data_IF_004631267724
#
_entry.id   IF_004631267724
#
_cell.length_a   1.000
_cell.length_b   1.000
_cell.length_c   1.000
_cell.angle_alpha   90.00
_cell.angle_beta   90.00
_cell.angle_gamma   90.00
#
_symmetry.space_group_name_H-M   'P 1'
#
loop_
_entity.id
_entity.type
_entity.pdbx_description
1 polymer ?
#
# COMPACT_ATOMS: atom_id res chain seq x y z
N UNK A 1 22.30 -4.74 17.46
CA UNK A 1 22.34 -4.00 16.25
C UNK A 1 21.14 -4.13 15.85
N UNK A 2 20.19 -2.91 15.92
CA UNK A 2 19.54 -2.26 14.92
C UNK A 2 19.78 -0.73 15.08
N UNK A 3 20.83 0.29 14.88
CA UNK A 3 20.44 1.57 15.29
C UNK A 3 19.75 2.17 14.27
N UNK A 4 19.29 1.83 12.79
CA UNK A 4 18.65 2.26 11.56
C UNK A 4 17.25 1.33 11.52
N UNK A 5 15.33 1.79 11.06
CA UNK A 5 14.73 1.21 11.07
C UNK A 5 14.33 1.99 9.64
N UNK A 6 13.02 1.16 9.15
CA UNK A 6 12.76 1.60 7.72
C UNK A 6 12.75 3.52 7.64
N UNK A 7 12.01 3.98 8.86
CA UNK A 7 12.21 5.34 8.72
C UNK A 7 13.15 6.07 8.40
N UNK A 8 14.14 5.60 8.94
CA UNK A 8 15.58 6.34 8.39
C UNK A 8 15.80 7.11 7.19
N UNK A 9 15.26 6.30 6.07
CA UNK A 9 15.16 6.39 5.02
C UNK A 9 14.32 7.40 4.66
N UNK A 10 13.40 7.63 5.03
CA UNK A 10 12.32 9.15 5.17
C UNK A 10 12.69 10.24 4.91
N UNK A 11 13.66 10.56 5.97
CA UNK A 11 14.12 12.10 6.13
C UNK A 11 15.25 11.87 4.54
N UNK A 12 15.87 11.16 3.91
CA UNK A 12 16.63 11.28 3.18
C UNK A 12 16.20 11.68 1.42
N UNK A 13 14.89 11.91 1.83
CA UNK A 13 13.67 12.27 0.46
C UNK A 13 13.46 11.21 -0.58
N UNK A 14 14.11 9.71 -0.77
CA UNK A 14 14.15 9.14 -1.44
C UNK A 14 12.68 8.41 -1.54
N UNK A 15 12.05 8.42 -2.79
CA UNK A 15 10.78 8.30 -2.75
C UNK A 15 10.54 6.00 -2.97
N UNK A 16 10.36 5.93 -1.75
CA UNK A 16 10.55 4.37 -1.86
C UNK A 16 9.05 3.91 -2.02
N UNK A 17 9.07 2.55 -2.52
CA UNK A 17 7.33 1.81 -2.56
C UNK A 17 7.53 0.58 -1.39
N UNK A 18 6.65 0.22 -0.62
CA UNK A 18 6.64 -0.44 -0.17
C UNK A 18 5.52 -1.54 -0.57
N UNK A 19 6.36 -2.85 -1.33
CA UNK A 19 5.45 -4.07 -1.82
C UNK A 19 5.44 -5.04 -0.56
N UNK A 20 4.13 -6.23 -1.24
CA UNK A 20 4.11 -7.44 -0.24
C UNK A 20 4.87 -8.27 -0.41
N UNK A 21 5.62 -9.06 0.64
CA UNK A 21 6.96 -10.26 0.65
C UNK A 21 5.94 -11.47 -0.09
N UNK A 22 7.27 -11.52 -1.02
CA UNK A 22 6.73 -12.08 -2.41
C UNK A 22 7.02 -13.76 -1.57
N UNK A 23 7.47 -13.88 -1.06
CA UNK A 23 8.10 -15.58 0.25
C UNK A 23 6.77 -15.64 -0.10
N UNK A 24 5.31 -15.01 0.02
CA UNK A 24 4.00 -15.98 0.31
C UNK A 24 3.41 -16.82 -0.77
N UNK A 25 4.16 -16.85 -2.04
CA UNK A 25 3.53 -17.44 -3.23
C UNK A 25 4.44 -18.39 -3.63
N UNK A 26 5.92 -18.13 -3.18
CA UNK A 26 6.52 -18.88 -3.71
C UNK A 26 6.84 -20.21 -2.47
N UNK A 27 6.60 -20.65 -1.85
CA UNK A 27 6.17 -21.96 -1.31
C UNK A 27 7.15 -22.05 -0.07
N UNK A 28 7.71 -20.87 0.52
CA UNK A 28 8.98 -21.11 1.10
C UNK A 28 8.74 -20.84 2.61
N UNK A 29 7.79 -21.40 3.26
CA UNK A 29 7.49 -21.54 4.51
C UNK A 29 8.77 -22.08 5.80
N UNK A 30 9.44 -21.93 5.81
CA UNK A 30 10.95 -22.50 6.34
C UNK A 30 11.81 -21.33 7.18
N UNK A 31 11.11 -20.02 6.78
CA UNK A 31 12.02 -19.11 7.26
C UNK A 31 13.54 -19.20 6.64
N UNK A 32 14.31 -17.80 6.99
CA UNK A 32 15.73 -17.44 7.27
C UNK A 32 16.53 -18.71 7.81
N UNK A 33 17.84 -19.25 6.80
CA UNK A 33 18.25 -20.17 7.62
C UNK A 33 18.08 -22.32 7.17
N UNK A 34 16.99 -22.19 6.71
CA UNK A 34 16.54 -23.91 6.35
C UNK A 34 16.82 -24.45 5.43
N UNK A 35 17.38 -25.38 5.14
CA UNK A 35 17.22 -26.30 4.18
C UNK A 35 16.47 -26.51 3.14
N UNK A 36 15.80 -26.35 2.22
CA UNK A 36 14.80 -26.51 1.58
C UNK A 36 14.18 -27.84 1.47
N UNK A 37 13.40 -28.50 1.41
CA UNK A 37 12.78 -29.85 1.09
C UNK A 37 12.65 -30.43 -0.20
N UNK A 38 12.55 -31.70 -0.45
CA UNK A 38 12.46 -32.11 -1.72
C UNK A 38 11.34 -31.74 -2.42
N UNK A 39 10.11 -31.36 -1.69
CA UNK A 39 8.88 -30.88 -2.40
C UNK A 39 9.26 -29.49 -2.59
N UNK A 40 9.85 -29.05 -2.12
CA UNK A 40 10.11 -27.79 -1.88
C UNK A 40 11.11 -27.53 -3.63
N UNK A 41 12.13 -28.58 -3.58
CA UNK A 41 13.07 -28.21 -4.19
C UNK A 41 11.98 -28.82 -6.03
N UNK A 42 11.09 -29.60 -5.62
CA UNK A 42 10.25 -29.92 -7.25
C UNK A 42 9.66 -28.62 -7.89
N UNK A 43 8.96 -27.39 -7.04
CA UNK A 43 8.56 -26.42 -7.37
C UNK A 43 9.50 -25.42 -8.28
N UNK A 44 10.52 -25.87 -8.39
CA UNK A 44 11.75 -25.07 -9.29
C UNK A 44 12.47 -25.71 -10.43
N UNK A 45 11.84 -27.26 -10.65
CA UNK A 45 12.53 -28.48 -11.52
C UNK A 45 12.90 -27.66 -12.97
N UNK A 46 11.70 -26.49 -13.13
CA UNK A 46 11.57 -25.89 -14.33
C UNK A 46 12.97 -25.18 -14.84
N UNK A 47 14.26 -24.82 -13.74
CA UNK A 47 14.79 -24.11 -13.89
C UNK A 47 15.84 -25.19 -14.44
N UNK A 48 15.59 -25.76 -13.56
CA UNK A 48 16.81 -27.12 -14.19
C UNK A 48 16.33 -27.97 -15.15
N UNK A 49 15.41 -28.32 -15.68
CA UNK A 49 15.25 -28.63 -17.02
C UNK A 49 14.23 -27.61 -18.13
N UNK A 50 15.07 -26.06 -17.83
CA UNK A 50 14.47 -24.93 -19.11
C UNK A 50 15.28 -25.51 -20.04
N UNK A 51 15.54 -25.08 -21.37
CA UNK A 51 16.17 -25.32 -22.03
C UNK A 51 16.83 -24.09 -22.44
N UNK A 52 16.96 -22.79 -21.28
CA UNK A 52 18.28 -22.07 -21.13
C UNK A 52 19.02 -21.91 -20.72
N UNK A 53 20.13 -22.35 -20.88
CA UNK A 53 21.69 -22.45 -20.06
C UNK A 53 21.94 -22.00 -18.97
N UNK A 54 21.16 -20.39 -18.81
CA UNK A 54 21.28 -19.61 -17.83
C UNK A 54 20.53 -19.59 -16.33
N UNK A 55 19.09 -20.31 -17.16
CA UNK A 55 18.42 -20.35 -15.83
C UNK A 55 18.96 -21.84 -15.16
N UNK A 56 19.30 -23.19 -15.88
CA UNK A 56 20.10 -24.13 -15.46
C UNK A 56 21.02 -23.71 -14.43
N UNK A 57 21.91 -22.78 -14.75
CA UNK A 57 22.97 -22.03 -13.76
C UNK A 57 22.47 -21.75 -12.57
N UNK A 58 21.41 -21.02 -12.69
CA UNK A 58 20.58 -20.07 -11.41
C UNK A 58 20.27 -21.32 -10.57
N UNK A 59 19.76 -22.91 -10.99
CA UNK A 59 19.61 -23.61 -10.12
C UNK A 59 20.55 -24.34 -9.73
N UNK A 60 22.16 -24.01 -10.70
CA UNK A 60 23.39 -24.79 -9.54
C UNK A 60 23.48 -24.08 -8.31
N UNK A 61 23.23 -22.73 -8.10
CA UNK A 61 23.52 -21.44 -7.61
C UNK A 61 22.05 -21.95 -6.43
N UNK A 62 21.11 -22.38 -6.25
CA UNK A 62 20.11 -22.63 -5.23
C UNK A 62 20.47 -23.84 -4.56
N UNK A 63 20.86 -24.51 -5.40
CA UNK A 63 21.75 -26.58 -5.21
C UNK A 63 22.77 -25.99 -4.21
N UNK A 64 23.72 -24.93 -4.27
CA UNK A 64 25.36 -24.66 -3.20
C UNK A 64 24.62 -23.63 -2.32
N UNK A 65 23.44 -22.99 -2.18
CA UNK A 65 23.04 -22.60 -1.12
C UNK A 65 22.45 -23.37 -0.17
N UNK A 66 21.93 -24.63 -0.88
CA UNK A 66 20.96 -25.80 -0.30
C UNK A 66 19.62 -25.28 0.46
N UNK A 67 19.13 -23.95 -0.40
CA UNK A 67 17.62 -23.58 -0.22
C UNK A 67 17.38 -23.16 -1.65
N UNK A 68 16.08 -23.45 -2.11
CA UNK A 68 15.71 -23.21 -3.23
C UNK A 68 14.77 -21.82 -3.24
N UNK A 69 14.83 -21.03 -3.03
CA UNK A 69 14.26 -19.29 -2.74
C UNK A 69 15.21 -18.80 -3.93
N UNK A 70 13.86 -17.92 -4.29
CA UNK A 70 14.29 -16.57 -5.50
C UNK A 70 13.34 -15.69 -5.42
N UNK A 71 12.73 -15.35 -3.71
CA UNK A 71 12.00 -14.06 -3.63
C UNK A 71 12.42 -12.83 -4.20
N UNK A 72 13.72 -12.75 -4.23
CA UNK A 72 14.07 -11.46 -4.95
C UNK A 72 13.93 -11.60 -6.35
N UNK A 73 13.77 -12.50 -7.28
CA UNK A 73 13.31 -12.37 -8.50
C UNK A 73 11.55 -11.69 -8.57
N UNK A 74 10.82 -11.91 -7.39
CA UNK A 74 9.39 -11.28 -7.21
C UNK A 74 9.61 -9.73 -6.59
N UNK A 75 10.53 -9.33 -6.34
CA UNK A 75 11.29 -8.07 -6.90
C UNK A 75 11.18 -7.26 -7.93
N UNK A 76 12.13 -8.54 -8.86
CA UNK A 76 12.39 -7.97 -10.21
C UNK A 76 11.06 -8.41 -10.52
N UNK A 77 10.03 -8.78 -10.94
CA UNK A 77 9.07 -8.76 -11.22
C UNK A 77 8.08 -7.76 -11.10
N UNK A 78 8.18 -7.38 -9.94
CA UNK A 78 6.98 -6.34 -9.30
C UNK A 78 7.43 -4.99 -10.00
N UNK A 79 8.87 -4.83 -10.02
CA UNK A 79 9.88 -3.65 -10.80
C UNK A 79 9.08 -3.52 -12.28
N UNK A 80 9.21 -4.69 -12.89
CA UNK A 80 8.82 -4.40 -14.66
C UNK A 80 7.51 -4.35 -14.93
N UNK A 81 6.53 -4.90 -13.76
CA UNK A 81 5.29 -5.41 -14.15
C UNK A 81 4.40 -4.22 -13.29
N UNK A 82 4.78 -3.87 -11.83
CA UNK A 82 4.18 -3.05 -11.20
C UNK A 82 2.72 -4.36 -10.37
N UNK A 83 2.90 -5.52 -10.70
CA UNK A 83 2.44 -6.96 -9.48
C UNK A 83 3.37 -7.35 -8.84
N UNK A 84 2.53 -7.26 -7.57
CA UNK A 84 3.30 -7.75 -6.47
C UNK A 84 2.67 -8.98 -5.93
N UNK A 85 1.73 -9.41 -6.78
CA UNK A 85 1.07 -10.78 -6.45
C UNK A 85 2.13 -12.09 -7.47
N UNK A 86 3.45 -11.53 -7.46
CA UNK A 86 4.23 -12.65 -8.35
C UNK A 86 4.40 -14.44 -8.09
N UNK A 87 3.90 -15.07 -8.67
CA UNK A 87 3.92 -16.64 -8.27
C UNK A 87 4.55 -17.11 -9.12
N UNK A 88 5.23 -18.71 -8.70
CA UNK A 88 5.85 -19.48 -9.65
C UNK A 88 5.59 -19.39 -11.04
N UNK A 89 4.40 -19.55 -11.61
CA UNK A 89 3.62 -19.49 -13.05
C UNK A 89 4.13 -18.39 -13.37
N UNK A 90 3.76 -17.56 -12.84
CA UNK A 90 4.26 -15.58 -13.72
C UNK A 90 5.95 -15.88 -14.29
N UNK A 91 6.47 -16.06 -12.83
CA UNK A 91 8.18 -16.43 -12.82
C UNK A 91 8.67 -17.25 -13.70
N UNK A 92 8.00 -18.63 -14.02
CA UNK A 92 8.31 -19.67 -14.81
C UNK A 92 7.81 -18.83 -16.74
N UNK A 93 6.65 -18.32 -17.45
CA UNK A 93 6.07 -17.45 -18.05
C UNK A 93 7.08 -16.66 -18.53
N UNK A 94 7.56 -15.80 -17.45
CA UNK A 94 8.31 -14.85 -18.18
C UNK A 94 10.08 -15.08 -17.92
N UNK A 95 10.57 -16.16 -16.96
CA UNK A 95 11.69 -16.25 -16.67
C UNK A 95 12.32 -17.67 -18.15
N UNK A 96 11.16 -18.52 -18.20
CA UNK A 96 11.79 -19.69 -19.08
C UNK A 96 10.84 -19.51 -20.44
N UNK A 97 9.55 -19.26 -20.53
CA UNK A 97 8.96 -19.07 -21.60
C UNK A 97 8.69 -17.82 -22.70
N UNK A 98 9.88 -16.62 -21.82
CA UNK A 98 10.22 -15.48 -22.30
C UNK A 98 8.56 -14.54 -22.54
N UNK A 99 7.77 -14.70 -21.95
CA UNK A 99 6.13 -14.14 -21.65
C UNK A 99 6.44 -13.17 -21.21
N UNK A 100 6.77 -11.78 -21.80
CA UNK A 100 6.44 -10.59 -20.83
C UNK A 100 5.33 -10.57 -20.55
N UNK A 101 5.08 -10.28 -19.44
CA UNK A 101 3.78 -10.27 -18.99
C UNK A 101 3.30 -8.41 -19.17
N UNK A 102 1.64 -8.06 -19.43
CA UNK A 102 1.21 -7.27 -19.65
C UNK A 102 1.87 -5.80 -18.37
N UNK A 103 2.66 -5.02 -19.05
CA UNK A 103 2.67 -4.01 -17.48
C UNK A 103 1.71 -3.83 -17.38
N UNK A 104 1.20 -4.39 -15.58
CA UNK A 104 0.28 -3.49 -15.13
C UNK A 104 0.36 -1.89 -14.59
N UNK A 105 0.62 -1.37 -15.36
CA UNK A 105 1.17 0.02 -15.11
C UNK A 105 0.58 0.77 -13.80
N UNK A 106 -0.84 0.09 -13.65
CA UNK A 106 -1.42 0.72 -12.55
C UNK A 106 -2.36 -0.25 -11.67
N UNK A 107 -1.34 0.05 -10.14
CA UNK A 107 -2.53 -0.81 -9.33
C UNK A 107 -3.55 -0.72 -8.54
N UNK A 108 -4.14 -1.66 -8.68
CA UNK A 108 -5.49 -0.97 -7.74
C UNK A 108 -5.42 -1.21 -6.40
N UNK A 109 -4.46 -1.35 -5.69
CA UNK A 109 -4.63 -0.91 -4.26
C UNK A 109 -3.30 -0.65 -4.12
N UNK A 110 -3.14 0.79 -3.51
CA UNK A 110 -1.69 1.32 -3.24
C UNK A 110 -2.18 2.14 -1.57
N UNK A 111 -1.00 1.08 -0.85
CA UNK A 111 -1.10 0.96 1.06
C UNK A 111 0.11 2.07 1.11
N UNK A 112 -0.02 3.20 2.38
CA UNK A 112 0.52 4.06 2.52
C UNK A 112 0.68 3.02 4.26
N UNK A 113 1.55 2.53 4.72
CA UNK A 113 1.47 3.13 6.47
C UNK A 113 1.69 3.74 6.89
N UNK A 114 0.92 4.08 8.18
CA UNK A 114 0.82 5.22 9.14
C UNK A 114 2.17 5.82 9.38
N UNK A 115 3.19 5.17 9.95
CA UNK A 115 4.77 4.89 10.02
C UNK A 115 5.65 5.28 8.85
N UNK A 116 5.04 5.43 7.57
CA UNK A 116 5.67 5.62 6.00
C UNK A 116 5.50 6.98 6.01
N UNK A 117 4.31 7.71 6.55
CA UNK A 117 3.58 8.76 6.17
C UNK A 117 5.74 10.21 6.66
N UNK A 118 5.60 11.04 5.86
CA UNK A 118 6.78 12.06 5.65
C UNK A 118 6.73 12.82 6.86
N UNK A 119 5.93 13.25 6.99
CA UNK A 119 5.75 14.24 8.20
C UNK A 119 4.40 13.23 9.65
N UNK A 120 5.36 13.35 11.04
CA UNK A 120 4.33 12.67 11.96
C UNK A 120 4.07 14.23 12.78
N UNK A 121 3.56 14.98 12.66
CA UNK A 121 3.46 15.65 13.93
C UNK A 121 2.23 15.22 14.69
N UNK A 122 3.05 15.14 16.39
CA UNK A 122 2.42 14.71 17.77
C UNK A 122 2.34 13.41 17.69
N UNK A 123 3.21 12.76 16.60
CA UNK A 123 2.72 10.93 16.94
C UNK A 123 4.06 10.53 17.21
N UNK A 124 4.52 9.46 17.56
CA UNK A 124 5.43 8.49 18.23
C UNK A 124 5.01 7.19 17.37
N UNK A 125 5.94 6.43 16.71
CA UNK A 125 5.63 5.10 16.34
C UNK A 125 5.48 4.12 16.95
N UNK A 126 4.64 3.19 17.01
CA UNK A 126 4.90 1.90 18.21
C UNK A 126 4.95 1.00 17.79
N UNK A 127 5.71 -0.24 18.57
CA UNK A 127 5.68 -1.63 17.98
C UNK A 127 5.39 -2.74 18.52
N UNK A 128 5.06 -3.83 17.38
CA UNK A 128 5.03 -4.86 18.79
C UNK A 128 3.46 -5.63 18.43
N UNK A 129 2.74 -4.74 18.22
CA UNK A 129 1.06 -5.43 18.23
C UNK A 129 1.17 -6.26 16.78
N UNK A 130 0.84 -7.20 17.06
CA UNK A 130 0.58 -8.44 15.97
C UNK A 130 -0.80 -7.78 15.37
N UNK A 131 -1.55 -7.46 15.52
CA UNK A 131 -2.77 -6.99 14.70
C UNK A 131 -2.99 -5.77 13.96
N UNK A 132 -1.93 -4.83 13.90
CA UNK A 132 -1.25 -3.99 13.46
C UNK A 132 -0.44 -4.69 11.80
N UNK A 133 -0.77 -3.90 10.95
CA UNK A 133 -0.04 -4.41 9.70
C UNK A 133 1.48 -3.75 9.91
N UNK A 134 1.97 -4.97 9.52
CA UNK A 134 3.67 -5.18 9.31
C UNK A 134 3.93 -5.25 11.06
N UNK A 135 3.37 -4.98 12.09
CA UNK A 135 3.11 -5.07 13.69
C UNK A 135 3.90 -3.74 13.85
N UNK A 136 3.48 -2.92 13.28
CA UNK A 136 4.17 -1.54 13.61
C UNK A 136 2.53 -0.30 13.19
N UNK A 137 2.37 0.76 14.25
CA UNK A 137 1.34 1.65 14.07
C UNK A 137 2.13 2.81 14.17
N UNK A 138 1.21 4.46 14.21
CA UNK A 138 1.37 5.86 14.93
C UNK A 138 0.66 5.52 16.07
N UNK A 139 0.95 6.26 16.94
CA UNK A 139 0.12 6.78 18.05
C UNK A 139 0.38 8.40 18.52
N UNK A 140 -0.36 8.98 19.04
CA UNK A 140 -0.29 9.91 19.54
C UNK A 140 0.98 10.51 20.86
N UNK A 141 1.58 11.47 20.69
CA UNK A 141 2.55 11.17 21.82
C UNK A 141 1.60 11.44 23.46
N UNK A 142 0.84 12.95 23.04
CA UNK A 142 0.29 12.85 24.62
C UNK A 142 -1.56 12.60 23.98
N UNK A 143 -2.34 12.98 24.96
CA UNK A 143 -3.84 13.53 24.34
C UNK A 143 -3.61 15.06 23.87
N UNK A 144 -4.10 15.26 22.86
CA UNK A 144 -4.38 16.44 22.17
C UNK A 144 -4.20 16.55 20.61
N UNK A 145 -3.86 17.52 19.78
CA UNK A 145 -4.05 16.47 18.21
C UNK A 145 -3.01 16.51 17.61
N UNK A 146 -2.99 15.45 16.67
CA UNK A 146 -1.94 15.12 15.84
C UNK A 146 -2.43 14.86 13.98
N UNK A 147 -1.45 14.76 13.12
CA UNK A 147 -1.26 15.26 12.02
C UNK A 147 -0.37 14.26 10.76
N UNK A 148 -0.73 13.30 10.41
CA UNK A 148 0.41 12.50 9.75
C UNK A 148 0.08 13.23 7.83
N UNK A 149 0.95 13.47 7.63
CA UNK A 149 1.23 13.85 5.97
C UNK A 149 2.15 13.46 5.25
N UNK A 150 2.00 13.02 3.92
CA UNK A 150 2.97 12.64 2.60
C UNK A 150 2.19 13.38 1.28
N UNK A 151 3.01 12.81 0.52
CA UNK A 151 2.79 13.07 -1.32
C UNK A 151 2.03 11.80 -1.58
N UNK A 152 1.07 11.62 -2.55
CA UNK A 152 0.57 10.85 -3.02
C UNK A 152 1.49 10.27 -4.11
N UNK A 153 2.73 10.02 -3.92
CA UNK A 153 4.01 9.72 -5.46
C UNK A 153 4.27 8.02 -5.61
N UNK A 154 3.06 7.13 -5.89
CA UNK A 154 3.01 5.72 -5.98
C UNK A 154 3.43 5.78 -7.68
N UNK A 155 4.90 5.10 -8.04
CA UNK A 155 4.77 5.08 -9.35
C UNK A 155 4.15 4.08 -10.26
N UNK A 156 2.96 3.34 -9.52
CA UNK A 156 2.32 2.55 -10.47
C UNK A 156 0.78 3.19 -9.85
N UNK A 157 0.51 4.28 -9.43
CA UNK A 157 -0.73 4.96 -9.51
C UNK A 157 -1.07 5.69 -10.41
N UNK A 158 -2.49 5.94 -10.76
CA UNK A 158 -2.82 7.00 -11.87
C UNK A 158 -3.80 7.65 -11.41
N UNK A 159 -3.88 9.05 -12.01
CA UNK A 159 -5.10 9.89 -11.37
C UNK A 159 -6.52 8.59 -11.44
N UNK A 160 -7.60 9.46 -10.16
CA UNK A 160 -9.09 8.96 -10.49
C UNK A 160 -9.75 8.72 -9.37
N UNK A 161 -10.63 8.34 -9.29
CA UNK A 161 -11.58 7.85 -7.75
C UNK A 161 -10.96 6.95 -7.38
N UNK A 162 -10.67 7.12 -5.89
CA UNK A 162 -10.20 5.86 -4.96
C UNK A 162 -11.35 6.07 -3.67
N UNK A 163 -11.47 4.72 -3.51
CA UNK A 163 -11.94 4.91 -1.95
C UNK A 163 -11.00 4.37 -0.85
N UNK A 164 -10.60 5.68 -0.36
CA UNK A 164 -9.63 5.31 0.93
C UNK A 164 -10.21 5.05 1.93
N UNK A 165 -9.17 3.82 2.24
CA UNK A 165 -9.25 3.07 3.98
C UNK A 165 -8.70 3.90 4.75
N UNK A 166 -8.95 4.05 5.95
CA UNK A 166 -7.77 4.49 6.83
C UNK A 166 -8.24 3.66 8.64
N UNK A 167 -7.64 2.77 8.37
CA UNK A 167 -7.17 2.09 9.59
C UNK A 167 -6.93 2.74 10.86
N UNK A 168 -7.74 2.65 12.02
CA UNK A 168 -7.24 3.13 13.29
C UNK A 168 -7.77 2.60 14.64
N UNK A 169 -7.09 2.71 16.18
CA UNK A 169 -7.55 1.42 16.45
C UNK A 169 -8.62 2.65 17.91
N UNK A 170 -9.24 1.82 17.89
CA UNK A 170 -10.75 2.04 18.94
C UNK A 170 -10.60 1.45 20.62
N UNK A 171 -10.07 2.92 21.52
CA UNK A 171 -9.34 2.47 22.74
C UNK A 171 -10.90 2.21 23.84
N UNK A 172 -10.28 1.96 24.62
CA UNK A 172 -11.62 1.46 25.66
C UNK A 172 -12.36 2.74 26.36
N UNK A 173 -11.24 3.97 26.38
CA UNK A 173 -11.53 5.03 27.54
C UNK A 173 -11.23 6.11 26.94
N UNK A 174 -12.01 6.63 25.63
CA UNK A 174 -12.08 7.83 25.40
C UNK A 174 -12.62 7.98 24.00
N UNK A 175 -12.26 9.24 22.89
CA UNK A 175 -13.41 9.50 21.68
C UNK A 175 -11.98 10.34 21.11
N UNK A 176 -11.39 9.62 20.09
CA UNK A 176 -10.28 10.34 19.41
C UNK A 176 -11.51 10.44 17.56
N UNK A 177 -11.23 11.87 17.43
CA UNK A 177 -11.76 12.34 16.37
C UNK A 177 -10.87 12.45 14.63
N UNK A 178 -11.32 11.64 14.28
CA UNK A 178 -10.33 11.39 12.94
C UNK A 178 -10.76 12.44 11.76
N UNK A 179 -9.97 13.13 10.60
CA UNK A 179 -10.38 13.66 9.55
C UNK A 179 -9.43 13.33 8.38
N UNK A 180 -9.74 13.20 7.22
CA UNK A 180 -9.30 13.12 5.62
C UNK A 180 -9.27 13.81 4.97
N UNK A 181 -7.89 14.85 4.75
CA UNK A 181 -7.89 15.73 3.97
C UNK A 181 -7.12 15.47 2.73
N UNK A 182 -7.35 15.88 1.21
CA UNK A 182 -6.68 16.04 0.21
C UNK A 182 -6.69 17.60 -0.46
N UNK A 183 -5.40 17.96 -0.61
CA UNK A 183 -4.89 19.08 -1.25
C UNK A 183 -5.23 20.43 -0.30
N UNK A 184 -5.57 19.73 1.37
CA UNK A 184 -6.35 20.91 2.07
C UNK A 184 -7.54 21.10 2.38
N UNK A 185 -8.25 20.46 1.21
CA UNK A 185 -9.77 19.80 1.33
C UNK A 185 -10.22 18.53 1.78
N UNK A 186 -10.76 18.85 3.38
CA UNK A 186 -11.53 17.90 3.56
C UNK A 186 -12.41 16.52 3.00
N UNK A 187 -12.03 15.37 2.83
CA UNK A 187 -12.75 14.61 2.67
C UNK A 187 -14.02 13.80 3.39
N UNK A 188 -15.02 13.89 3.04
CA UNK A 188 -16.20 13.84 3.72
C UNK A 188 -16.19 13.52 5.14
N UNK A 189 -17.18 13.29 6.05
CA UNK A 189 -17.25 14.22 7.35
C UNK A 189 -16.35 13.24 8.29
N UNK A 190 -15.91 13.99 9.59
CA UNK A 190 -15.55 13.18 10.47
C UNK A 190 -15.78 12.24 11.39
N UNK A 191 -15.24 11.33 11.73
CA UNK A 191 -15.45 10.23 12.20
C UNK A 191 -14.88 10.18 13.54
N UNK A 192 -15.82 9.21 14.21
CA UNK A 192 -14.92 9.25 15.94
C UNK A 192 -14.43 7.76 16.27
N UNK A 193 -13.71 7.48 16.96
CA UNK A 193 -13.24 6.22 17.47
C UNK A 193 -14.52 5.97 18.45
N UNK A 194 -15.57 5.10 18.70
CA UNK A 194 -16.73 5.48 19.52
C UNK A 194 -17.24 3.96 20.03
N UNK A 195 -16.64 3.00 19.56
CA UNK A 195 -16.81 0.99 19.53
C UNK A 195 -16.47 0.76 21.32
N UNK A 196 -15.57 1.48 21.34
CA UNK A 196 -14.71 1.47 22.68
C UNK A 196 -14.37 -0.16 23.17
N UNK A 197 -13.93 -0.67 22.56
CA UNK A 197 -13.80 -2.27 22.25
C UNK A 197 -12.40 -2.77 22.19
N UNK A 198 -11.55 -1.87 21.91
CA UNK A 198 -9.87 -2.52 21.98
C UNK A 198 -9.43 -2.95 20.91
N UNK A 199 -9.50 -2.57 19.70
CA UNK A 199 -9.98 -2.88 18.39
C UNK A 199 -9.44 -2.09 17.80
N UNK A 200 -8.95 -3.02 16.27
CA UNK A 200 -8.81 -2.22 14.91
C UNK A 200 -9.44 -1.83 14.04
N UNK A 201 -10.06 -1.01 13.79
CA UNK A 201 -11.41 -0.45 12.72
C UNK A 201 -10.94 0.09 11.36
N UNK A 202 -11.50 0.37 10.45
CA UNK A 202 -11.44 0.94 9.60
C UNK A 202 -12.30 1.54 8.65
N UNK A 203 -12.28 3.53 8.35
CA UNK A 203 -13.00 4.01 7.87
C UNK A 203 -12.99 3.85 6.61
N UNK A 204 -13.88 4.05 5.75
CA UNK A 204 -13.80 4.36 4.30
C UNK A 204 -14.21 5.36 3.53
N UNK A 205 -13.48 6.40 2.79
CA UNK A 205 -14.15 7.55 2.48
C UNK A 205 -14.15 7.16 0.77
N UNK A 206 -15.59 7.22 0.51
CA UNK A 206 -15.86 6.09 -0.82
C UNK A 206 -15.29 7.60 -1.89
N UNK A 207 -15.23 6.79 -2.86
CA UNK A 207 -15.41 8.06 -4.53
C UNK A 207 -14.45 9.42 -4.81
N UNK A 208 -13.30 9.66 -3.94
CA UNK A 208 -12.59 10.62 -3.66
C UNK A 208 -11.37 10.65 -4.72
N UNK A 209 -11.88 11.99 -5.00
CA UNK A 209 -10.76 12.23 -6.71
C UNK A 209 -9.17 12.18 -5.99
N UNK A 210 -8.20 11.35 -6.20
CA UNK A 210 -6.95 11.85 -6.20
C UNK A 210 -5.76 11.39 -7.03
N UNK A 211 -4.93 12.31 -7.14
CA UNK A 211 -4.06 12.61 -8.57
C UNK A 211 -2.53 12.33 -8.18
N UNK A 212 -1.47 11.60 -8.73
CA UNK A 212 -0.44 11.66 -8.55
C UNK A 212 0.11 13.42 -8.17
N UNK A 213 0.79 13.27 -6.48
CA UNK A 213 1.62 14.15 -6.18
C UNK A 213 0.40 15.02 -5.12
N UNK A 214 -1.00 14.55 -5.16
CA UNK A 214 -1.70 15.10 -4.18
C UNK A 214 -1.26 14.79 -2.51
N UNK A 215 -1.15 16.03 -1.70
CA UNK A 215 -1.10 16.01 -0.69
C UNK A 215 -2.54 14.93 0.33
N UNK A 216 -1.83 13.97 1.46
CA UNK A 216 -2.88 13.41 1.54
C UNK A 216 -2.33 13.79 3.36
N UNK A 217 -3.55 14.17 4.31
CA UNK A 217 -3.51 14.38 5.22
C UNK A 217 -4.42 13.62 6.01
N UNK A 218 -3.97 13.33 7.58
CA UNK A 218 -5.14 12.81 8.18
C UNK A 218 -4.81 13.58 9.72
N UNK A 219 -5.64 14.11 9.83
CA UNK A 219 -6.07 14.58 11.83
C UNK A 219 -6.68 14.18 12.73
N UNK A 220 -5.79 13.96 13.73
CA UNK A 220 -6.69 13.07 14.48
C UNK A 220 -6.76 13.88 16.15
N UNK A 221 -7.59 14.43 16.50
CA UNK A 221 -7.79 15.11 18.26
C UNK A 221 -8.21 13.78 18.75
N UNK A 222 -7.55 13.13 19.85
CA UNK A 222 -7.55 12.84 20.93
C UNK A 222 -8.11 13.15 21.91
N UNK A 223 -9.50 12.72 22.26
CA UNK A 223 -10.21 13.20 23.84
C UNK A 223 -10.11 12.15 24.65
N UNK A 224 -10.27 12.19 26.12
CA UNK A 224 -9.91 10.74 27.01
C UNK A 224 -8.92 10.56 26.90
N UNK A 225 -8.51 9.65 27.71
CA UNK A 225 -6.98 8.90 27.56
C UNK A 225 -6.50 8.23 26.13
N UNK A 226 -7.36 8.36 24.81
CA UNK A 226 -7.04 8.45 23.92
C UNK A 226 -5.39 8.70 23.01
N UNK A 227 -4.94 7.65 22.33
CA UNK A 227 -3.50 7.91 21.80
C UNK A 227 -4.25 8.18 20.25
N UNK A 228 -5.07 7.79 19.57
CA UNK A 228 -5.69 8.11 18.57
C UNK A 228 -5.13 7.68 17.40
N UNK A 229 -4.74 5.80 17.41
CA UNK A 229 -3.82 5.69 16.61
C UNK A 229 -4.12 4.78 15.27
N UNK A 230 -2.97 5.29 14.42
CA UNK A 230 -3.20 4.47 13.19
C UNK A 230 -2.18 3.29 13.18
N UNK A 231 -2.85 2.98 11.80
CA UNK A 231 -1.97 1.79 11.10
C UNK A 231 -1.69 2.13 9.51
N UNK A 232 -2.79 2.37 8.98
CA UNK A 232 -2.32 2.66 7.17
C UNK A 232 -3.38 3.56 6.54
N UNK A 233 -3.39 4.40 5.93
CA UNK A 233 -4.15 4.79 4.52
C UNK A 233 -4.10 3.50 3.36
N UNK A 234 -5.05 3.65 2.56
CA UNK A 234 -5.09 2.65 1.36
C UNK A 234 -5.79 3.27 0.43
N UNK A 235 -5.51 3.02 -0.96
CA UNK A 235 -6.13 3.75 -1.83
C UNK A 235 -6.21 2.76 -2.57
N UNK A 236 -8.12 2.45 -2.72
CA UNK A 236 -8.39 1.44 -3.64
C UNK A 236 -9.08 1.97 -4.54
N UNK A 237 -8.45 1.98 -6.17
CA UNK A 237 -8.88 2.64 -7.17
C UNK A 237 -10.32 1.95 -8.26
N UNK A 238 -11.62 3.01 -7.97
CA UNK A 238 -12.66 2.55 -8.31
C UNK A 238 -12.34 2.91 -9.89
N UNK A 239 -11.79 3.56 -11.18
CA UNK A 239 -12.26 4.48 -12.35
C UNK A 239 -11.68 5.36 -12.10
N UNK A 240 -11.32 6.24 -13.58
CA UNK A 240 -10.90 7.22 -14.17
C UNK A 240 -11.87 8.02 -13.40
N UNK A 241 -11.74 9.87 -12.90
CA UNK A 241 -12.38 10.32 -12.41
C UNK A 241 -13.42 10.86 -14.26
N UNK A 242 -14.29 10.75 -14.25
CA UNK A 242 -15.30 11.20 -15.25
C UNK A 242 -15.16 12.69 -15.55
N UNK A 243 -14.94 13.30 -16.30
CA UNK A 243 -14.97 14.39 -16.85
C UNK A 243 -16.61 15.22 -16.44
N UNK A 244 -17.21 15.29 -15.76
CA UNK A 244 -18.93 15.95 -16.06
C UNK A 244 -18.79 16.83 -17.09
N UNK A 245 -19.64 16.45 -18.11
CA UNK A 245 -19.93 17.17 -19.39
C UNK A 245 -21.06 17.81 -18.76
N UNK A 246 -20.52 18.90 -18.35
CA UNK A 246 -21.13 20.32 -18.52
C UNK A 246 -22.07 20.32 -19.35
N UNK A 247 -23.45 20.08 -19.91
CA UNK A 247 -24.73 20.19 -20.69
C UNK A 247 -24.77 21.51 -20.51
N UNK A 248 -24.35 22.75 -21.29
CA UNK A 248 -25.27 23.29 -20.78
C UNK A 248 -26.07 23.72 -21.98
N UNK A 249 -27.39 23.12 -22.05
CA UNK A 249 -28.82 23.93 -23.13
C UNK A 249 -29.09 24.84 -23.11
N UNK A 250 -28.37 25.41 -23.62
CA UNK A 250 -27.94 26.47 -24.83
C UNK A 250 -30.00 26.60 -24.92
N UNK A 251 -30.99 27.23 -24.45
CA UNK A 251 -32.59 27.88 -24.64
C UNK A 251 -32.33 28.64 -25.39
N UNK A 252 -32.38 28.51 -26.70
CA UNK A 252 -32.66 29.60 -28.13
C UNK A 252 -34.00 30.01 -27.70
N UNK A 253 -34.52 31.21 -27.16
CA UNK A 253 -35.97 31.88 -27.01
C UNK A 253 -35.53 32.33 -28.85
N UNK A 254 -37.03 31.51 -28.81
CA UNK A 254 -37.16 32.27 -30.27
C UNK A 254 -37.89 33.65 -29.88
N UNK A 255 -37.41 34.87 -30.55
CA UNK A 255 -38.37 36.07 -30.11
C UNK A 255 -39.49 36.01 -30.97
N UNK A 256 -40.82 36.72 -30.53
CA UNK A 256 -41.79 37.02 -30.96
C UNK A 256 -41.26 38.08 -32.00
N UNK A 257 -41.25 37.87 -33.26
CA UNK A 257 -41.90 39.09 -34.18
C UNK A 257 -43.12 39.37 -34.62
N UNK A 258 -43.69 40.57 -33.99
CA UNK A 258 -45.32 40.97 -34.10
C UNK A 258 -44.61 42.05 -35.23
N UNK A 259 -45.48 41.99 -35.95
CA UNK A 259 -45.97 43.21 -37.37
C UNK A 259 -46.27 42.81 -38.51
#
# INVERSE_FOLDING_TARGET
LHLYNKRDAIPSGINWIQCKDGNRDLAHPGGVGKRSTAQQWRLYHWLRDSHDPRLKWIFTRLQAEGRADISDSTMTYFLLTGDEDADLDKLRALLDNKKIPRIAKQRNVVRIEAENFRHLEGYKVEYGDRKASHRLCVGLRSVGTGKIKTLFNNIYATAGRYDIEIRYFDERDGHSLFRLFVNRTQKGAAWRASSNDEGWRTQTMPSVVVNPGDEIVVTVKGEGDEYGKLDYVQFNYRGAASMGTEVVLYVRRRGSSSS
#
